data_IF_472356217472
#
_entry.id   IF_472356217472
#
_cell.length_a   1.000
_cell.length_b   1.000
_cell.length_c   1.000
_cell.angle_alpha   90.00
_cell.angle_beta   90.00
_cell.angle_gamma   90.00
#
_symmetry.space_group_name_H-M   'P 1'
#
loop_
_entity.id
_entity.type
_entity.pdbx_description
1 polymer ?
#
# COMPACT_ATOMS: atom_id res chain seq x y z
N UNK A 1 4.77 -8.58 -11.37
CA UNK A 1 4.82 -7.38 -12.53
C UNK A 1 3.41 -7.26 -12.65
N UNK A 2 2.51 -8.16 -12.46
CA UNK A 2 0.76 -8.35 -12.31
C UNK A 2 0.67 -7.26 -11.14
N UNK A 3 0.68 -7.01 -10.22
CA UNK A 3 0.09 -6.43 -9.29
C UNK A 3 0.21 -4.86 -9.66
N UNK A 4 1.48 -4.30 -10.11
CA UNK A 4 1.08 -2.97 -9.95
C UNK A 4 0.28 -2.18 -11.15
N UNK A 5 0.26 -2.94 -12.51
CA UNK A 5 -0.54 -3.05 -13.74
C UNK A 5 -2.25 -2.84 -13.33
N UNK A 6 -2.28 -3.70 -12.66
CA UNK A 6 -4.04 -3.33 -12.01
C UNK A 6 -4.27 -2.29 -11.11
N UNK A 7 -3.11 -2.08 -10.46
CA UNK A 7 -3.50 -1.05 -9.75
C UNK A 7 -2.96 0.60 -10.66
N UNK A 8 -2.49 0.50 -11.97
CA UNK A 8 -2.79 1.46 -13.25
C UNK A 8 -0.89 2.44 -12.88
N UNK A 9 -0.01 1.59 -11.73
CA UNK A 9 1.16 1.94 -12.06
C UNK A 9 2.04 1.52 -13.26
N UNK A 10 2.88 1.81 -13.50
CA UNK A 10 4.08 1.39 -14.81
C UNK A 10 5.12 1.69 -13.93
N UNK A 11 6.32 0.70 -14.22
CA UNK A 11 7.56 0.85 -14.61
C UNK A 11 8.56 -0.08 -15.33
N UNK A 12 9.69 0.33 -15.58
CA UNK A 12 10.78 -1.11 -15.79
C UNK A 12 10.40 -2.00 -15.32
N UNK A 13 10.94 -3.15 -15.82
CA UNK A 13 11.03 -4.87 -15.75
C UNK A 13 12.62 -4.99 -15.48
N UNK A 14 12.49 -5.81 -14.90
CA UNK A 14 14.02 -6.51 -15.06
C UNK A 14 14.05 -7.86 -14.99
N UNK A 15 15.29 -8.78 -14.80
CA UNK A 15 15.18 -10.11 -14.73
C UNK A 15 15.61 -10.28 -13.03
N UNK A 16 15.00 -10.70 -12.24
CA UNK A 16 15.65 -11.00 -10.65
C UNK A 16 17.22 -11.75 -11.03
N UNK A 17 18.22 -11.66 -10.42
CA UNK A 17 19.32 -11.75 -9.97
C UNK A 17 19.92 -11.66 -11.36
N UNK A 18 19.50 -10.78 -12.34
CA UNK A 18 20.45 -10.54 -13.45
C UNK A 18 20.60 -9.14 -13.27
N UNK A 19 21.94 -8.31 -13.00
CA UNK A 19 22.68 -7.19 -12.65
C UNK A 19 22.33 -6.37 -14.31
N UNK A 20 22.35 -6.95 -14.97
CA UNK A 20 22.41 -6.51 -16.79
C UNK A 20 21.38 -5.62 -17.07
N UNK A 21 20.18 -6.75 -16.88
CA UNK A 21 18.98 -6.76 -16.99
C UNK A 21 18.40 -5.53 -16.41
N UNK A 22 18.84 -5.21 -14.68
CA UNK A 22 18.68 -4.21 -14.37
C UNK A 22 19.26 -3.04 -14.63
N UNK A 23 20.48 -2.94 -15.20
CA UNK A 23 21.38 -1.99 -15.39
C UNK A 23 20.47 -1.29 -16.73
N UNK A 24 19.74 -1.89 -17.32
CA UNK A 24 19.22 -1.41 -19.02
C UNK A 24 17.97 -1.11 -18.63
N UNK A 25 17.47 -1.49 -17.64
CA UNK A 25 15.85 -0.84 -16.89
C UNK A 25 16.07 0.08 -16.76
N UNK A 26 17.56 0.80 -15.68
CA UNK A 26 17.50 1.75 -14.78
C UNK A 26 17.46 2.47 -16.55
N UNK A 27 19.13 2.60 -16.91
CA UNK A 27 18.66 2.82 -18.23
C UNK A 27 17.99 3.74 -19.08
N UNK A 28 16.79 2.94 -19.04
CA UNK A 28 15.73 3.25 -19.96
C UNK A 28 14.73 4.16 -19.41
N UNK A 29 15.12 4.58 -18.20
CA UNK A 29 14.62 5.17 -17.48
C UNK A 29 15.36 6.63 -17.31
N UNK A 30 16.43 6.49 -16.97
CA UNK A 30 17.29 7.75 -16.82
C UNK A 30 18.08 8.53 -18.16
N UNK A 31 17.73 7.87 -19.01
CA UNK A 31 18.29 8.36 -20.53
C UNK A 31 17.61 8.95 -21.36
N UNK A 32 16.11 8.45 -21.08
CA UNK A 32 14.66 8.83 -21.69
C UNK A 32 14.42 10.18 -20.56
N UNK A 33 14.39 11.43 -20.97
CA UNK A 33 13.37 11.94 -20.46
C UNK A 33 11.80 12.25 -20.45
N UNK A 34 11.63 11.57 -21.73
CA UNK A 34 9.91 11.79 -22.42
C UNK A 34 9.31 10.55 -21.46
N UNK A 35 9.86 9.33 -21.29
CA UNK A 35 9.81 8.26 -20.42
C UNK A 35 9.71 8.40 -19.13
N UNK A 36 10.14 8.97 -18.62
CA UNK A 36 10.73 9.02 -16.91
C UNK A 36 9.69 10.17 -16.70
N UNK A 37 9.31 11.11 -17.81
CA UNK A 37 7.79 12.30 -17.22
C UNK A 37 6.80 11.25 -17.82
N UNK A 38 6.18 10.67 -18.57
CA UNK A 38 5.15 9.87 -18.49
C UNK A 38 5.19 8.49 -17.72
N UNK A 39 6.33 7.96 -16.99
CA UNK A 39 5.82 7.19 -15.74
C UNK A 39 5.56 7.83 -15.02
N UNK A 40 6.54 9.01 -14.75
CA UNK A 40 5.82 10.30 -13.14
C UNK A 40 4.74 10.18 -13.14
N UNK A 41 4.00 11.38 -14.25
CA UNK A 41 2.67 11.68 -14.43
C UNK A 41 1.66 10.45 -14.11
N UNK A 42 1.95 8.86 -14.92
CA UNK A 42 0.82 7.93 -14.95
C UNK A 42 0.80 7.14 -13.30
N UNK A 43 2.32 7.07 -12.66
CA UNK A 43 2.19 7.07 -11.19
C UNK A 43 1.52 7.88 -10.04
N UNK A 44 1.65 9.33 -10.48
CA UNK A 44 1.23 10.12 -9.93
C UNK A 44 -0.79 10.18 -9.68
N UNK A 45 -1.21 9.98 -10.75
CA UNK A 45 -2.65 9.44 -11.22
C UNK A 45 -3.34 8.22 -10.33
N UNK A 46 -2.13 7.18 -10.29
CA UNK A 46 -2.32 5.88 -9.87
C UNK A 46 -2.32 6.22 -8.72
N UNK A 47 -1.84 6.99 -7.83
CA UNK A 47 -1.69 7.31 -6.31
C UNK A 47 -2.36 7.80 -5.49
N UNK A 48 -3.49 8.58 -6.74
CA UNK A 48 -4.50 9.35 -6.25
C UNK A 48 -5.95 8.69 -6.03
N UNK A 49 -6.04 7.30 -6.45
CA UNK A 49 -6.76 6.39 -6.79
C UNK A 49 -7.77 6.16 -5.44
N UNK A 50 -6.48 5.85 -4.12
CA UNK A 50 -7.13 5.56 -2.85
C UNK A 50 -5.35 6.15 -2.14
N UNK A 51 -5.81 6.96 -1.81
CA UNK A 51 -5.22 7.96 -0.50
C UNK A 51 -4.68 7.33 0.74
N UNK A 52 -3.89 7.42 1.55
CA UNK A 52 -3.59 7.17 2.54
C UNK A 52 -4.55 7.29 3.67
N UNK A 53 -4.55 8.67 3.90
CA UNK A 53 -5.68 9.29 4.63
C UNK A 53 -7.32 8.25 4.30
N UNK A 54 -7.76 7.78 2.90
CA UNK A 54 -8.94 7.03 3.03
C UNK A 54 -8.98 5.73 3.73
N UNK A 55 -7.89 5.42 3.70
CA UNK A 55 -7.26 3.96 4.36
C UNK A 55 -6.99 4.28 5.90
N UNK A 56 -6.89 5.15 6.55
CA UNK A 56 -6.77 5.23 7.65
C UNK A 56 -8.16 5.86 8.00
N UNK A 57 -8.69 6.65 7.52
CA UNK A 57 -10.63 6.88 8.26
C UNK A 57 -11.22 5.55 8.13
N UNK A 58 -10.74 4.54 7.34
CA UNK A 58 -12.07 3.32 7.29
C UNK A 58 -11.17 2.13 8.82
N UNK A 59 -9.57 2.52 8.46
CA UNK A 59 -9.07 2.03 9.67
C UNK A 59 -10.38 2.65 11.21
N UNK A 60 -9.88 3.92 11.47
CA UNK A 60 -10.63 4.69 12.26
C UNK A 60 -12.34 4.73 12.92
N UNK A 61 -12.97 4.13 11.73
CA UNK A 61 -13.92 3.69 11.41
C UNK A 61 -14.45 2.23 12.42
N UNK A 62 -13.64 1.74 11.46
CA UNK A 62 -13.21 0.32 12.45
C UNK A 62 -13.91 -0.13 14.05
N UNK A 63 -12.01 0.95 14.52
CA UNK A 63 -11.66 0.67 15.45
C UNK A 63 -13.14 1.43 16.42
N UNK A 64 -13.38 2.66 16.31
CA UNK A 64 -14.60 2.93 16.87
C UNK A 64 -15.97 1.93 16.90
N UNK A 65 -16.14 1.45 15.60
CA UNK A 65 -17.01 0.56 15.54
C UNK A 65 -17.04 -0.69 17.29
N UNK A 66 -15.90 -1.32 17.03
CA UNK A 66 -14.89 -1.97 18.04
C UNK A 66 -15.30 -1.57 19.74
N UNK A 67 -14.94 -0.46 19.47
CA UNK A 67 -15.08 0.50 20.91
C UNK A 67 -16.21 0.53 21.81
N UNK A 68 -17.09 0.60 20.38
CA UNK A 68 -18.63 0.86 21.17
C UNK A 68 -19.28 -0.54 21.18
N UNK A 69 -18.92 -1.72 20.68
CA UNK A 69 -19.36 -3.07 20.50
C UNK A 69 -18.36 -4.16 22.11
N UNK A 70 -17.38 -3.30 22.70
CA UNK A 70 -16.58 -3.93 23.62
C UNK A 70 -17.39 -3.96 25.10
N UNK A 71 -18.36 -5.22 24.44
CA UNK A 71 -19.06 -5.19 25.86
C UNK A 71 -18.70 -5.61 27.15
N UNK A 72 -18.92 -4.96 28.27
CA UNK A 72 -18.47 -4.68 29.60
C UNK A 72 -17.85 -6.10 29.91
N UNK A 73 -16.57 -5.50 31.11
CA UNK A 73 -15.77 -6.69 31.33
C UNK A 73 -16.23 -7.89 32.08
N UNK A 74 -16.53 -8.67 31.67
CA UNK A 74 -16.96 -10.53 32.27
C UNK A 74 -16.16 -9.78 33.90
N UNK A 75 -17.54 -9.64 34.62
CA UNK A 75 -16.82 -9.82 36.23
C UNK A 75 -16.42 -10.99 36.55
N UNK A 76 -15.05 -10.47 37.23
CA UNK A 76 -14.44 -11.51 37.64
C UNK A 76 -15.10 -12.64 38.93
N UNK A 77 -15.37 -13.19 38.91
CA UNK A 77 -16.13 -13.82 39.97
C UNK A 77 -15.00 -13.66 40.98
N UNK A 78 -15.24 -13.28 42.00
CA UNK A 78 -14.64 -13.29 43.43
C UNK A 78 -14.97 -14.97 43.92
N UNK A 79 -13.97 -15.56 43.75
CA UNK A 79 -14.27 -16.99 44.58
C UNK A 79 -13.58 -16.77 45.48
N UNK A 80 -14.27 -16.11 47.03
CA UNK A 80 -13.85 -15.78 48.25
C UNK A 80 -14.49 -16.34 49.22
N UNK A 81 -13.58 -17.51 49.92
CA UNK A 81 -14.11 -18.10 51.22
C UNK A 81 -14.99 -19.12 50.61
N UNK A 82 -15.02 -20.38 51.92
CA UNK A 82 -14.34 -20.79 52.56
C UNK A 82 -14.36 -22.45 52.52
#
# INVERSE_FOLDING_TARGET
AEVIAEEGYAGEFFQPGDAQSMAEAIARVLQNPERRRQLGLQNFYASQGLPIANVVDWYLLHIEHLLKHRSRPKSRTEVVSV
#
